data_IF_032436121733
#
_entry.id   IF_032436121733
#
_cell.length_a   1.000
_cell.length_b   1.000
_cell.length_c   1.000
_cell.angle_alpha   90.00
_cell.angle_beta   90.00
_cell.angle_gamma   90.00
#
_symmetry.space_group_name_H-M   'P 1'
#
loop_
_entity.id
_entity.type
_entity.pdbx_description
1 polymer ?
#
# COMPACT_ATOMS: atom_id res chain seq x y z
N UNK A 1 -10.76 -17.28 -10.40
CA UNK A 1 -11.07 -16.83 -9.00
C UNK A 1 -9.67 -16.79 -8.21
N UNK A 2 -9.66 -17.64 -7.94
CA UNK A 2 -7.64 -18.21 -7.23
C UNK A 2 -7.01 -17.26 -7.32
N UNK A 3 -6.85 -17.60 -8.34
CA UNK A 3 -5.53 -16.76 -9.28
C UNK A 3 -5.70 -15.14 -9.96
N UNK A 4 -7.20 -15.00 -9.87
CA UNK A 4 -7.00 -13.51 -10.16
C UNK A 4 -7.18 -13.29 -8.65
N UNK A 5 -7.53 -13.41 -7.24
CA UNK A 5 -7.30 -12.75 -5.88
C UNK A 5 -5.70 -12.78 -5.88
N UNK A 6 -4.53 -13.94 -6.06
CA UNK A 6 -3.56 -14.29 -6.00
C UNK A 6 -2.81 -12.90 -6.83
N UNK A 7 -3.07 -13.07 -8.16
CA UNK A 7 -2.24 -12.05 -9.12
C UNK A 7 -2.69 -10.49 -8.64
N UNK A 8 -4.00 -9.96 -8.42
CA UNK A 8 -3.95 -8.59 -7.61
C UNK A 8 -3.61 -8.54 -6.19
N UNK A 9 -3.28 -9.17 -5.27
CA UNK A 9 -2.27 -9.33 -3.98
C UNK A 9 -1.16 -9.63 -4.19
N UNK A 10 -0.69 -9.72 -5.42
CA UNK A 10 1.02 -9.25 -5.69
C UNK A 10 0.99 -8.61 -6.39
N UNK A 11 0.24 -7.99 -6.94
CA UNK A 11 0.32 -6.70 -7.61
C UNK A 11 0.35 -5.81 -7.07
N UNK A 12 -0.87 -5.69 -5.74
CA UNK A 12 -0.40 -4.78 -4.74
C UNK A 12 0.10 -5.27 -3.76
N UNK A 13 0.94 -5.95 -3.60
CA UNK A 13 1.85 -6.03 -2.67
C UNK A 13 2.73 -5.22 -3.35
N UNK A 14 3.55 -5.45 -4.36
CA UNK A 14 4.80 -5.23 -5.52
C UNK A 14 4.71 -3.24 -5.46
N UNK A 15 3.36 -3.11 -5.58
CA UNK A 15 2.91 -1.29 -5.88
C UNK A 15 3.45 -0.84 -4.55
N UNK A 16 2.67 -1.43 -3.45
CA UNK A 16 3.09 -1.02 -2.09
C UNK A 16 4.84 -1.23 -1.70
N UNK A 17 5.35 -1.63 -2.18
CA UNK A 17 7.27 -2.46 -2.03
C UNK A 17 7.81 -0.93 -2.78
N UNK A 18 7.36 -0.80 -3.96
CA UNK A 18 7.87 0.36 -5.07
C UNK A 18 8.08 2.27 -4.37
N UNK A 19 6.67 2.18 -3.72
CA UNK A 19 6.11 3.08 -3.01
C UNK A 19 7.54 3.33 -1.53
N UNK A 20 7.38 2.10 -0.84
CA UNK A 20 8.16 1.89 0.26
C UNK A 20 9.73 2.07 -0.15
N UNK A 21 10.15 1.79 -1.44
CA UNK A 21 11.65 1.88 -2.04
C UNK A 21 11.58 3.11 -2.46
N UNK A 22 10.50 3.79 -2.82
CA UNK A 22 11.19 5.46 -3.25
C UNK A 22 10.96 6.30 -2.43
N UNK A 23 10.25 6.26 -1.25
CA UNK A 23 10.10 7.20 -0.43
C UNK A 23 11.03 6.92 0.49
N UNK A 24 11.32 5.64 1.02
CA UNK A 24 13.16 5.80 1.70
C UNK A 24 14.80 5.65 0.68
N UNK A 25 14.50 6.39 -0.75
CA UNK A 25 15.41 6.36 -1.24
C UNK A 25 16.47 5.39 -2.11
N UNK A 26 15.71 4.27 -1.68
CA UNK A 26 16.30 2.71 -2.20
C UNK A 26 16.72 1.82 -0.97
N UNK A 27 16.86 2.72 0.16
CA UNK A 27 17.33 2.41 1.16
C UNK A 27 16.82 1.27 2.38
N UNK A 28 15.16 1.14 1.71
CA UNK A 28 14.42 -0.05 2.36
C UNK A 28 15.02 -1.46 2.28
N UNK A 29 15.69 -1.75 1.90
CA UNK A 29 15.93 -3.45 1.84
C UNK A 29 16.85 -3.24 3.54
N UNK A 30 17.57 -2.55 3.23
CA UNK A 30 18.73 -2.49 4.18
C UNK A 30 18.45 -1.87 5.34
N UNK A 31 17.14 -1.05 5.62
CA UNK A 31 16.86 -0.77 6.72
C UNK A 31 16.11 -1.61 7.37
N UNK A 32 15.06 -2.61 6.50
CA UNK A 32 14.25 -3.87 6.79
C UNK A 32 15.30 -4.60 7.40
N UNK A 33 16.14 -4.96 7.44
CA UNK A 33 17.51 -5.85 8.16
C UNK A 33 18.10 -5.34 8.91
N UNK A 34 17.88 -4.06 9.23
CA UNK A 34 18.37 -3.60 10.78
C UNK A 34 17.13 -3.14 11.45
N UNK A 35 15.93 -3.10 11.11
CA UNK A 35 14.83 -2.55 12.22
C UNK A 35 14.06 -3.65 11.96
N UNK A 36 13.67 -4.33 13.11
CA UNK A 36 12.46 -5.89 13.01
C UNK A 36 11.26 -4.81 12.70
N UNK A 37 11.06 -3.74 13.47
CA UNK A 37 9.52 -3.26 12.73
C UNK A 37 9.30 -2.75 11.15
N UNK A 38 10.22 -2.64 10.25
CA UNK A 38 10.40 -2.31 8.68
C UNK A 38 10.17 -3.94 8.45
N UNK A 39 10.64 -4.95 8.87
CA UNK A 39 10.91 -6.20 8.52
C UNK A 39 9.37 -6.98 8.74
N UNK A 40 9.09 -6.81 9.76
CA UNK A 40 7.31 -7.42 10.25
C UNK A 40 6.28 -6.69 9.24
N UNK A 41 6.41 -5.10 8.76
CA UNK A 41 5.22 -4.37 8.44
C UNK A 41 5.44 -4.76 6.65
N UNK A 42 6.62 -5.25 6.48
CA UNK A 42 6.56 -5.59 5.16
C UNK A 42 5.60 -7.30 4.91
N UNK A 43 6.21 -8.15 5.51
CA UNK A 43 5.18 -9.33 6.11
C UNK A 43 3.38 -9.24 6.19
N UNK A 44 3.22 -8.05 7.49
CA UNK A 44 2.22 -7.37 7.28
C UNK A 44 1.53 -7.02 6.14
N UNK A 45 2.07 -5.74 5.29
CA UNK A 45 2.12 -5.32 4.30
C UNK A 45 1.41 -6.87 3.36
N UNK A 46 2.20 -7.66 2.97
CA UNK A 46 1.86 -8.69 1.88
C UNK A 46 0.41 -9.63 2.75
N UNK A 47 0.23 -9.65 4.46
CA UNK A 47 -1.11 -10.47 4.09
C UNK A 47 -2.01 -9.39 4.03
N UNK A 48 -2.24 -8.21 4.21
CA UNK A 48 -3.53 -7.11 3.90
C UNK A 48 -3.04 -7.01 2.52
N UNK A 49 -2.51 -6.94 1.90
CA UNK A 49 -2.51 -7.04 0.20
C UNK A 49 -3.48 -7.97 -0.07
N UNK A 50 -3.40 -9.58 0.63
CA UNK A 50 -4.14 -10.85 0.16
C UNK A 50 -5.71 -10.36 0.85
N UNK A 51 -5.81 -9.75 1.71
CA UNK A 51 -7.03 -9.74 2.04
C UNK A 51 -7.83 -8.68 1.52
N UNK A 52 -7.21 -7.34 1.49
CA UNK A 52 -7.46 -6.00 0.50
C UNK A 52 -8.21 -6.65 -0.97
N UNK A 53 -6.95 -7.81 -1.51
CA UNK A 53 -7.24 -8.59 -2.90
C UNK A 53 -8.55 -8.73 -2.79
N UNK A 54 -9.33 -10.10 -1.72
CA UNK A 54 -10.50 -10.89 -1.41
C UNK A 54 -11.43 -9.88 -1.04
N UNK A 55 -11.27 -8.94 -0.29
CA UNK A 55 -12.06 -7.85 -0.34
C UNK A 55 -12.82 -7.04 -1.75
N UNK A 56 -12.09 -6.44 -2.07
CA UNK A 56 -11.89 -5.83 -3.56
C UNK A 56 -12.68 -6.65 -4.40
N UNK A 57 -12.32 -7.61 -4.95
CA UNK A 57 -13.01 -8.69 -5.86
C UNK A 57 -14.12 -8.80 -5.31
N UNK A 58 -14.98 -9.35 -4.03
CA UNK A 58 -15.84 -9.40 -3.71
C UNK A 58 -16.74 -8.36 -3.87
N UNK A 59 -16.27 -6.94 -3.53
CA UNK A 59 -17.44 -5.91 -3.65
C UNK A 59 -17.50 -5.67 -4.87
N UNK A 60 -16.84 -5.46 -5.89
CA UNK A 60 -16.59 -5.29 -7.42
C UNK A 60 -18.05 -6.68 -7.52
N UNK A 61 -17.93 -7.66 -7.44
CA UNK A 61 -18.74 -8.61 -7.75
C UNK A 61 -19.97 -8.21 -7.36
N UNK A 62 -20.29 -7.33 -6.17
CA UNK A 62 -21.77 -7.03 -5.82
C UNK A 62 -21.61 -5.56 -6.09
N UNK A 63 -20.83 -5.52 -7.11
CA UNK A 63 -20.96 -3.91 -7.54
C UNK A 63 -20.82 -2.32 -7.02
N UNK A 64 -20.17 -2.86 -5.57
CA UNK A 64 -19.34 -2.05 -4.88
C UNK A 64 -18.00 -1.52 -5.12
N UNK A 65 -18.55 -0.50 -6.11
CA UNK A 65 -17.02 -0.75 -7.08
C UNK A 65 -16.27 0.99 -6.39
N UNK A 66 -17.06 1.69 -5.81
CA UNK A 66 -16.59 3.01 -4.80
C UNK A 66 -15.21 2.32 -3.57
N UNK A 67 -16.16 1.00 -3.12
CA UNK A 67 -15.19 0.81 -1.30
C UNK A 67 -14.52 0.02 -2.28
N UNK A 68 -14.59 -0.91 -2.83
CA UNK A 68 -13.56 -1.41 -4.13
C UNK A 68 -12.26 -0.68 -4.17
N UNK A 69 -12.70 0.75 -5.31
CA UNK A 69 -11.60 1.43 -5.25
C UNK A 69 -10.65 1.97 -3.97
N UNK A 70 -11.34 2.37 -3.04
CA UNK A 70 -10.58 3.49 -1.53
C UNK A 70 -9.98 2.16 -1.34
N UNK A 71 -9.94 0.95 -1.62
CA UNK A 71 -8.48 -0.15 -0.56
C UNK A 71 -7.34 0.21 -0.96
N UNK A 72 -7.05 0.65 -1.92
CA UNK A 72 -5.85 0.64 -2.77
C UNK A 72 -4.85 1.54 -2.30
N UNK A 73 -5.80 2.55 -1.82
CA UNK A 73 -5.32 4.62 -1.41
C UNK A 73 -4.99 4.09 -0.12
N UNK A 74 -5.80 3.52 0.80
CA UNK A 74 -5.33 3.13 1.86
C UNK A 74 -4.36 2.30 2.31
N UNK A 75 -4.02 1.22 1.08
CA UNK A 75 -2.67 0.29 1.01
C UNK A 75 -1.57 1.44 0.96
N UNK A 76 -1.82 1.97 0.14
CA UNK A 76 -0.53 2.58 -1.03
C UNK A 76 0.07 4.08 -0.12
N UNK A 77 -1.56 4.69 1.02
CA UNK A 77 -0.95 5.40 1.77
C UNK A 77 -0.10 4.68 3.28
N UNK A 78 -0.81 3.53 3.76
CA UNK A 78 -0.07 3.02 4.18
C UNK A 78 1.58 2.47 4.29
N UNK A 79 2.29 2.01 2.90
CA UNK A 79 3.02 1.59 2.44
C UNK A 79 3.87 2.67 2.79
N UNK A 80 3.29 4.19 2.15
CA UNK A 80 3.96 5.48 2.26
C UNK A 80 4.11 5.88 3.52
N UNK A 81 3.32 5.82 4.43
CA UNK A 81 3.64 6.33 5.92
C UNK A 81 4.76 5.82 6.94
N UNK A 82 4.65 4.09 6.42
CA UNK A 82 5.44 3.55 7.77
C UNK A 82 6.83 3.39 6.60
N UNK A 83 6.94 3.90 6.20
CA UNK A 83 8.64 3.75 5.23
C UNK A 83 8.97 4.81 5.10
N UNK A 84 8.39 6.11 5.00
CA UNK A 84 8.73 7.78 5.11
C UNK A 84 9.79 7.76 6.62
N UNK A 85 9.31 7.35 7.29
CA UNK A 85 9.76 6.94 8.62
C UNK A 85 11.54 6.60 8.77
N UNK A 86 12.03 7.57 8.95
CA UNK A 86 13.76 7.87 9.12
C UNK A 86 14.35 8.46 7.38
N UNK A 87 13.54 8.56 6.93
CA UNK A 87 14.13 8.79 5.02
C UNK A 87 13.45 10.29 4.66
N UNK A 88 12.04 10.80 5.25
CA UNK A 88 11.52 12.26 4.65
C UNK A 88 11.60 13.44 5.76
N UNK A 89 12.17 13.41 7.24
CA UNK A 89 12.18 14.48 8.01
C UNK A 89 13.68 14.27 8.67
N UNK A 90 14.84 13.69 8.17
CA UNK A 90 15.80 13.61 8.72
C UNK A 90 15.86 12.80 10.28
N UNK A 91 14.59 12.39 10.67
CA UNK A 91 14.37 11.84 12.25
C UNK A 91 14.80 10.85 12.04
N UNK A 92 15.48 10.41 13.71
CA UNK A 92 15.69 8.91 14.17
C UNK A 92 15.11 8.21 13.58
N UNK A 93 15.09 6.95 13.02
CA UNK A 93 14.73 5.51 12.46
C UNK A 93 13.62 5.37 14.20
N UNK A 94 12.58 5.06 13.78
CA UNK A 94 11.36 4.76 15.01
C UNK A 94 11.96 3.07 15.84
N UNK A 95 11.97 3.75 17.11
CA UNK A 95 13.03 2.49 17.49
C UNK A 95 11.79 1.40 18.46
N UNK A 96 10.63 1.40 18.17
CA UNK A 96 9.79 0.81 18.66
C UNK A 96 8.27 0.51 17.64
N UNK A 97 7.59 -0.37 17.71
CA UNK A 97 6.45 -0.51 16.77
C UNK A 97 5.51 0.29 16.86
N UNK A 98 5.11 1.04 17.97
CA UNK A 98 4.18 2.01 18.69
C UNK A 98 4.53 3.30 17.75
N UNK A 99 5.85 3.98 18.12
CA UNK A 99 6.54 4.85 17.68
C UNK A 99 6.43 4.72 16.18
N UNK A 100 6.43 3.99 15.51
CA UNK A 100 6.94 3.53 13.81
C UNK A 100 5.16 4.05 13.29
N UNK A 101 3.99 3.36 14.01
CA UNK A 101 2.97 3.52 13.95
C UNK A 101 2.08 4.91 13.60
N UNK A 102 2.51 5.66 14.78
CA UNK A 102 2.77 6.66 15.22
C UNK A 102 3.35 7.84 14.42
N UNK A 103 4.31 7.44 14.06
CA UNK A 103 5.38 8.41 12.80
C UNK A 103 4.48 8.00 11.62
N UNK A 104 4.49 6.87 11.38
CA UNK A 104 3.21 7.03 10.00
C UNK A 104 2.29 7.88 9.50
N UNK A 105 1.38 7.42 10.81
CA UNK A 105 0.25 8.54 10.83
C UNK A 105 0.33 9.87 10.69
N UNK A 106 1.52 10.49 11.12
CA UNK A 106 1.77 12.19 10.95
C UNK A 106 2.40 12.36 9.44
N UNK A 107 3.21 11.18 8.72
CA UNK A 107 3.79 10.95 7.47
C UNK A 107 2.21 11.11 6.29
N UNK A 108 1.54 10.00 6.51
CA UNK A 108 0.27 10.27 5.75
C UNK A 108 -0.07 11.62 6.05
N UNK A 109 -0.35 12.06 6.98
CA UNK A 109 -1.67 13.28 7.10
C UNK A 109 -0.98 14.67 6.48
N UNK A 110 0.37 14.51 6.79
CA UNK A 110 1.55 15.89 5.92
C UNK A 110 1.68 15.29 4.78
N UNK A 111 1.69 14.29 4.23
CA UNK A 111 1.31 13.80 2.70
C UNK A 111 0.25 14.73 2.02
N UNK A 112 -0.81 14.91 2.08
CA UNK A 112 -2.38 15.14 1.72
C UNK A 112 -2.59 16.34 2.06
N UNK A 113 -1.74 17.09 2.22
CA UNK A 113 -1.30 18.37 1.95
C UNK A 113 -0.45 18.52 0.92
N UNK A 114 0.36 18.30 0.42
CA UNK A 114 1.57 18.44 -0.62
C UNK A 114 0.84 17.63 -2.30
N UNK A 115 1.15 18.12 -3.31
CA UNK A 115 0.16 18.11 -4.32
C UNK A 115 0.52 16.85 -4.80
N UNK A 116 1.70 16.39 -4.95
CA UNK A 116 1.83 15.27 -5.63
C UNK A 116 1.85 13.74 -5.01
N UNK A 117 1.87 13.63 -3.65
CA UNK A 117 1.52 12.27 -3.22
C UNK A 117 0.34 12.40 -3.23
N UNK A 118 -0.62 12.91 -3.42
CA UNK A 118 -1.95 12.52 -3.24
C UNK A 118 -2.55 12.30 -4.97
N UNK A 119 -1.82 12.94 -5.54
CA UNK A 119 -2.01 13.06 -7.13
C UNK A 119 -1.33 11.42 -7.81
N UNK A 120 -0.11 11.46 -7.56
CA UNK A 120 0.80 9.83 -7.57
C UNK A 120 -0.30 8.86 -7.01
N UNK A 121 -0.70 8.68 -6.17
CA UNK A 121 -1.47 7.95 -5.07
C UNK A 121 -2.80 7.53 -5.73
N UNK A 122 -3.73 8.32 -6.01
CA UNK A 122 -4.89 8.55 -6.98
C UNK A 122 -4.79 8.33 -8.10
N UNK A 123 -3.60 8.35 -8.83
CA UNK A 123 -3.55 7.61 -10.11
C UNK A 123 -3.32 6.33 -10.20
N UNK A 124 -2.41 6.14 -9.58
CA UNK A 124 -2.01 4.44 -9.26
C UNK A 124 -2.93 3.84 -9.04
N UNK A 125 -4.00 4.30 -8.24
CA UNK A 125 -4.90 3.58 -7.44
C UNK A 125 -6.07 3.42 -8.61
N UNK A 126 -6.29 4.60 -9.42
CA UNK A 126 -7.24 4.52 -10.01
C UNK A 126 -7.55 3.53 -11.29
N UNK A 127 -6.36 3.79 -11.96
CA UNK A 127 -5.44 2.85 -12.43
C UNK A 127 -5.27 1.40 -12.32
N UNK A 128 -5.15 1.04 -11.20
CA UNK A 128 -5.63 -0.27 -10.29
C UNK A 128 -6.93 -0.99 -10.53
N UNK A 129 -7.90 -0.20 -9.52
CA UNK A 129 -8.94 -0.69 -9.23
C UNK A 129 -10.03 -0.88 -11.39
N UNK A 130 -9.40 0.03 -11.99
CA UNK A 130 -9.83 -0.28 -13.58
C UNK A 130 -9.29 -1.34 -14.47
N UNK A 131 -8.37 -1.82 -14.02
CA UNK A 131 -7.97 -2.94 -14.50
C UNK A 131 -8.40 -4.31 -13.96
N UNK A 132 -7.69 -3.95 -12.54
CA UNK A 132 -9.15 -5.38 -11.83
C UNK A 132 -10.49 -5.65 -11.93
N UNK A 133 -11.19 -4.82 -12.35
CA UNK A 133 -12.65 -4.21 -12.83
C UNK A 133 -12.95 -4.84 -14.07
N UNK A 134 -11.72 -5.08 -15.17
CA UNK A 134 -11.91 -5.82 -16.51
C UNK A 134 -11.39 -6.85 -16.05
N UNK A 135 -10.88 -7.18 -15.40
CA UNK A 135 -10.00 -8.66 -15.09
C UNK A 135 -11.53 -9.48 -14.21
N UNK A 136 -12.10 -8.94 -13.55
CA UNK A 136 -13.44 -9.21 -12.64
C UNK A 136 -14.40 -9.34 -13.54
N UNK A 137 -14.82 -8.72 -14.50
CA UNK A 137 -15.84 -9.35 -15.86
C UNK A 137 -15.48 -10.27 -16.90
N UNK A 138 -13.92 -10.15 -16.92
CA UNK A 138 -13.59 -11.28 -17.98
C UNK A 138 -13.99 -13.08 -17.17
N UNK A 139 -13.55 -13.08 -15.95
CA UNK A 139 -13.66 -14.09 -15.15
C UNK A 139 -15.09 -14.23 -15.16
N UNK A 140 -16.25 -13.52 -15.26
CA UNK A 140 -17.41 -13.62 -15.09
C UNK A 140 -18.36 -14.24 -16.45
N UNK A 141 -18.03 -13.76 -17.25
CA UNK A 141 -18.34 -13.99 -18.37
C UNK A 141 -17.89 -15.75 -18.95
#
# INVERSE_FOLDING_TARGET
MKELRLTNAMITFILGMIIAGLVSKGSFLGTAFKYPSDFMFIVFGGLLAFLISGVSIRYLQKGYWKESALMYPIYYYGSFGLFADGHLAGWSHSGSVGEKLMMSQVYILLSLVSVFIPLIIAAISVVHIVLLRAEVKKVRT
#
